data_IF_309713055065
#
_entry.id   IF_309713055065
#
_cell.length_a   1.000
_cell.length_b   1.000
_cell.length_c   1.000
_cell.angle_alpha   90.00
_cell.angle_beta   90.00
_cell.angle_gamma   90.00
#
_symmetry.space_group_name_H-M   'P 1'
#
loop_
_entity.id
_entity.type
_entity.pdbx_description
1 polymer ?
#
# COMPACT_ATOMS: atom_id res chain seq x y z
N UNK A 1 78.11 69.19 37.51
CA UNK A 1 77.27 68.61 38.45
C UNK A 1 76.92 66.73 37.98
N UNK A 2 76.94 65.79 38.00
CA UNK A 2 78.01 65.09 39.36
C UNK A 2 77.67 63.59 38.98
N UNK A 3 79.57 63.18 38.86
CA UNK A 3 79.70 61.70 39.19
C UNK A 3 78.77 60.19 38.75
N UNK A 4 79.04 59.41 38.21
CA UNK A 4 80.79 58.75 37.78
C UNK A 4 80.19 57.19 37.55
N UNK A 5 81.48 56.29 37.29
CA UNK A 5 81.17 55.14 37.66
C UNK A 5 80.98 53.70 36.31
N UNK A 6 81.41 52.75 35.66
CA UNK A 6 82.31 52.03 36.39
C UNK A 6 82.59 50.66 35.13
N UNK A 7 83.63 50.55 34.71
CA UNK A 7 84.38 49.04 34.29
C UNK A 7 83.65 48.25 33.31
N UNK A 8 83.84 47.83 32.47
CA UNK A 8 84.30 46.80 31.92
C UNK A 8 84.69 45.53 32.99
N UNK A 9 85.37 43.94 32.47
CA UNK A 9 84.70 43.48 31.61
C UNK A 9 84.36 41.84 31.58
N UNK A 10 84.64 40.91 30.62
CA UNK A 10 84.78 39.66 30.50
C UNK A 10 84.23 38.66 31.23
N UNK A 11 84.08 37.28 30.61
CA UNK A 11 84.29 35.42 31.07
C UNK A 11 83.33 34.86 30.34
N UNK A 12 83.23 33.97 29.98
CA UNK A 12 84.40 32.90 29.21
C UNK A 12 83.80 31.79 29.23
N UNK A 13 83.81 30.72 28.03
CA UNK A 13 84.15 29.25 28.25
C UNK A 13 82.55 28.44 27.89
N UNK A 14 82.36 28.03 26.52
CA UNK A 14 82.20 26.53 25.98
C UNK A 14 81.71 25.82 26.74
N UNK A 15 80.86 24.93 25.83
CA UNK A 15 80.84 23.17 25.94
C UNK A 15 79.14 22.65 25.30
N UNK A 16 79.72 22.06 24.50
CA UNK A 16 78.88 20.80 24.47
C UNK A 16 77.47 20.50 23.61
N UNK A 17 77.86 19.82 21.94
CA UNK A 17 77.19 19.61 21.34
C UNK A 17 76.31 17.91 21.71
N UNK A 18 74.79 18.31 21.39
CA UNK A 18 74.55 16.85 20.91
C UNK A 18 73.36 16.89 19.92
N UNK A 19 72.96 16.46 18.83
CA UNK A 19 71.76 16.88 17.52
C UNK A 19 70.51 15.77 18.16
N UNK A 20 69.38 15.77 17.64
CA UNK A 20 68.64 14.67 16.76
C UNK A 20 67.83 15.37 16.33
N UNK A 21 67.42 15.00 14.99
CA UNK A 21 66.40 14.68 14.42
C UNK A 21 65.17 15.93 13.80
N UNK A 22 65.44 16.32 12.59
CA UNK A 22 64.66 16.94 11.18
C UNK A 22 63.36 15.82 11.17
N UNK A 23 62.87 16.14 10.96
CA UNK A 23 61.60 15.69 9.70
C UNK A 23 60.81 17.13 9.62
N UNK A 24 60.26 17.18 8.29
CA UNK A 24 59.65 18.31 7.69
C UNK A 24 57.72 18.06 7.65
N UNK A 25 56.90 18.85 7.36
CA UNK A 25 56.66 18.71 6.18
C UNK A 25 55.23 20.50 5.77
N UNK A 26 56.02 20.47 4.54
CA UNK A 26 55.08 21.53 4.42
C UNK A 26 55.69 22.08 2.58
N UNK A 27 54.64 21.08 1.78
CA UNK A 27 54.64 21.94 0.20
C UNK A 27 53.15 21.10 0.07
N UNK A 28 52.04 22.20 -0.74
CA UNK A 28 50.74 21.97 -0.97
C UNK A 28 50.80 21.58 -2.03
N UNK A 29 50.04 20.47 -2.07
CA UNK A 29 49.24 19.89 -3.76
C UNK A 29 47.76 20.42 -3.74
N UNK A 30 47.18 21.08 -4.87
CA UNK A 30 45.88 21.78 -4.53
C UNK A 30 44.89 20.64 -4.92
N UNK A 31 44.13 21.15 -3.68
CA UNK A 31 42.29 20.34 -4.10
C UNK A 31 41.34 20.54 -5.93
N UNK A 32 41.37 19.42 -6.30
CA UNK A 32 41.03 19.16 -7.15
C UNK A 32 40.42 17.32 -6.76
N UNK A 33 39.32 18.17 -5.72
CA UNK A 33 37.97 17.56 -5.75
C UNK A 33 37.01 17.35 -6.58
N UNK A 34 36.89 16.17 -7.38
CA UNK A 34 35.76 16.28 -8.20
C UNK A 34 34.54 15.95 -7.54
N UNK A 35 33.12 16.46 -7.44
CA UNK A 35 31.94 16.82 -6.60
C UNK A 35 31.57 15.03 -7.62
N UNK A 36 31.77 13.88 -6.49
CA UNK A 36 30.95 13.15 -6.65
C UNK A 36 29.40 13.42 -6.46
N UNK A 37 28.78 13.88 -7.83
CA UNK A 37 27.37 13.94 -7.47
C UNK A 37 26.84 12.79 -7.26
N UNK A 38 26.08 12.68 -5.87
CA UNK A 38 25.14 11.85 -5.34
C UNK A 38 23.58 11.95 -6.63
N UNK A 39 24.00 10.67 -7.36
CA UNK A 39 22.80 10.20 -7.32
C UNK A 39 21.91 9.33 -6.21
N UNK A 40 21.36 10.44 -5.53
CA UNK A 40 20.35 10.29 -4.67
C UNK A 40 19.21 9.49 -5.37
N UNK A 41 19.61 8.15 -5.98
CA UNK A 41 18.72 7.48 -6.63
C UNK A 41 17.32 7.56 -4.96
N UNK A 42 16.30 7.92 -5.67
CA UNK A 42 15.14 7.56 -4.73
C UNK A 42 14.58 6.24 -4.94
N UNK A 43 15.11 5.24 -3.78
CA UNK A 43 14.31 3.84 -3.41
C UNK A 43 12.92 4.15 -3.17
N UNK A 44 12.43 3.70 -3.70
CA UNK A 44 10.71 3.63 -4.05
C UNK A 44 10.75 2.30 -2.94
N UNK A 45 10.38 2.55 -1.80
CA UNK A 45 10.45 2.00 -0.52
C UNK A 45 9.03 1.56 -0.74
N UNK A 46 9.06 0.20 -1.39
CA UNK A 46 7.75 -0.46 -0.80
C UNK A 46 6.81 -0.04 0.17
N UNK A 47 6.10 0.75 -0.14
CA UNK A 47 5.14 0.71 1.23
C UNK A 47 5.15 -0.72 2.08
N UNK A 48 4.95 -0.66 3.42
CA UNK A 48 4.72 -2.17 3.77
C UNK A 48 3.19 -2.83 3.72
N UNK A 49 2.41 -2.08 3.03
CA UNK A 49 0.66 -2.45 3.17
C UNK A 49 0.48 -1.85 4.37
N UNK A 50 -1.07 -1.99 4.83
CA UNK A 50 -1.83 -1.91 5.73
C UNK A 50 -2.71 -2.79 6.17
N UNK A 51 -3.12 -3.42 7.08
CA UNK A 51 -3.98 -4.03 7.87
C UNK A 51 -4.92 -4.09 6.87
N UNK A 52 -5.56 -5.32 6.22
CA UNK A 52 -7.31 -4.96 5.39
C UNK A 52 -8.45 -5.11 6.51
N UNK A 53 -8.17 -5.55 8.08
CA UNK A 53 -8.86 -6.04 8.61
C UNK A 53 -9.34 -4.20 8.92
N UNK A 54 -8.58 -3.51 9.48
CA UNK A 54 -8.41 -1.96 9.61
C UNK A 54 -8.46 -0.75 8.74
N UNK A 55 -8.34 -1.39 7.62
CA UNK A 55 -8.16 -0.38 5.99
C UNK A 55 -9.19 -1.03 5.13
N UNK A 56 -9.52 -1.79 4.79
CA UNK A 56 -9.95 -2.47 3.20
C UNK A 56 -11.73 -2.33 4.57
N UNK A 57 -11.95 -3.44 5.36
CA UNK A 57 -13.21 -3.70 5.59
C UNK A 57 -14.03 -2.96 6.52
N UNK A 58 -15.28 -2.50 5.92
CA UNK A 58 -15.90 -1.64 7.13
C UNK A 58 -16.42 -2.48 8.34
N UNK A 59 -17.09 -1.48 9.04
CA UNK A 59 -17.45 -1.83 10.09
C UNK A 59 -19.17 -2.14 10.57
N UNK A 60 -19.69 -3.29 10.57
CA UNK A 60 -21.17 -3.40 10.66
C UNK A 60 -22.35 -4.06 12.36
N UNK A 61 -23.38 -3.67 11.52
CA UNK A 61 -23.56 -4.81 12.50
C UNK A 61 -24.48 -6.15 12.03
N UNK A 62 -24.32 -6.05 10.76
CA UNK A 62 -24.83 -7.19 10.26
C UNK A 62 -26.37 -7.17 9.40
N UNK A 63 -26.62 -5.86 9.33
CA UNK A 63 -28.14 -5.47 8.77
C UNK A 63 -27.82 -4.95 7.31
N UNK A 64 -27.48 -5.79 6.30
CA UNK A 64 -27.34 -5.19 4.71
C UNK A 64 -28.01 -4.25 4.32
N UNK A 65 -29.75 -4.33 4.88
CA UNK A 65 -30.72 -3.33 4.19
C UNK A 65 -30.58 -1.93 4.94
N UNK A 66 -30.05 -1.66 6.15
CA UNK A 66 -29.59 -0.81 6.65
C UNK A 66 -27.90 -0.36 6.00
N UNK A 67 -26.79 -1.04 5.96
CA UNK A 67 -25.78 -0.51 5.16
C UNK A 67 -26.20 -0.15 4.01
N UNK A 68 -27.46 -0.66 2.55
CA UNK A 68 -27.89 -0.17 1.78
C UNK A 68 -28.09 1.37 1.82
N UNK A 69 -28.97 1.78 2.77
CA UNK A 69 -29.26 2.69 2.91
C UNK A 69 -27.59 4.10 3.60
N UNK A 70 -26.71 3.71 4.27
CA UNK A 70 -25.48 4.12 4.54
C UNK A 70 -24.72 4.41 3.01
N UNK A 71 -25.09 3.14 2.40
CA UNK A 71 -24.08 3.61 1.08
C UNK A 71 -24.68 4.31 -0.09
N UNK A 72 -26.19 4.57 0.16
CA UNK A 72 -26.57 5.92 -0.41
C UNK A 72 -26.44 7.10 0.12
N UNK A 73 -26.18 7.17 1.16
CA UNK A 73 -26.23 8.55 1.73
C UNK A 73 -24.92 8.81 1.55
N UNK A 74 -23.52 7.95 1.93
CA UNK A 74 -22.39 7.88 1.65
C UNK A 74 -21.80 8.31 -0.05
N UNK A 75 -22.87 8.38 -0.75
CA UNK A 75 -22.47 8.45 -2.07
C UNK A 75 -22.02 7.36 -3.11
N UNK A 76 -21.93 6.15 -2.09
CA UNK A 76 -21.34 4.70 -2.97
C UNK A 76 -21.87 4.17 -4.09
N UNK A 77 -20.98 3.41 -4.77
CA UNK A 77 -21.53 2.84 -6.22
C UNK A 77 -22.37 1.58 -5.64
N UNK A 78 -21.99 0.87 -4.27
CA UNK A 78 -22.86 -0.27 -3.82
C UNK A 78 -22.05 -0.82 -2.77
N UNK A 79 -21.99 -2.14 -2.47
CA UNK A 79 -21.92 -2.80 -1.23
C UNK A 79 -20.88 -3.99 -1.88
N UNK A 80 -20.05 -4.49 -1.69
CA UNK A 80 -18.92 -5.32 -1.89
C UNK A 80 -18.71 -6.17 -0.90
N UNK A 81 -19.82 -7.88 -0.85
CA UNK A 81 -19.33 -8.45 -0.15
C UNK A 81 -18.36 -9.72 -0.29
N UNK A 82 -17.25 -9.60 0.87
CA UNK A 82 -15.97 -10.60 0.41
C UNK A 82 -16.23 -12.55 1.20
N UNK A 83 -17.06 -12.80 0.92
CA UNK A 83 -17.32 -14.12 1.07
C UNK A 83 -15.90 -15.06 1.70
N UNK A 84 -15.68 -15.39 2.86
CA UNK A 84 -14.60 -15.95 3.22
C UNK A 84 -14.51 -17.11 4.07
N UNK A 85 -13.58 -17.95 4.65
CA UNK A 85 -13.81 -19.03 5.63
C UNK A 85 -12.15 -18.97 6.37
N UNK A 86 -12.12 -19.19 7.56
CA UNK A 86 -10.72 -18.81 8.21
C UNK A 86 -9.66 -19.63 7.72
N UNK A 87 -10.27 -20.84 7.49
CA UNK A 87 -9.04 -21.54 6.95
C UNK A 87 -8.89 -22.24 5.28
N UNK A 88 -8.63 -20.47 4.59
CA UNK A 88 -8.87 -20.28 3.52
C UNK A 88 -7.26 -19.86 3.25
N UNK A 89 -6.39 -20.77 2.05
CA UNK A 89 -4.81 -20.05 1.89
C UNK A 89 -5.08 -19.29 1.02
N UNK A 90 -6.12 -19.13 0.01
CA UNK A 90 -6.41 -17.83 -1.36
C UNK A 90 -6.85 -16.93 -0.08
N UNK A 91 -7.71 -16.60 0.38
CA UNK A 91 -8.35 -15.74 1.93
C UNK A 91 -7.43 -15.07 2.18
N UNK A 92 -6.27 -15.61 2.97
CA UNK A 92 -5.00 -14.95 3.39
C UNK A 92 -4.32 -14.67 2.29
N UNK A 93 -4.05 -15.39 1.06
CA UNK A 93 -3.09 -14.64 0.02
C UNK A 93 -3.99 -13.52 -0.56
N UNK A 94 -5.27 -13.13 -0.71
CA UNK A 94 -5.76 -12.02 -0.84
C UNK A 94 -5.63 -10.73 -0.21
N UNK A 95 -6.08 -11.06 1.27
CA UNK A 95 -5.57 -10.34 2.24
C UNK A 95 -3.84 -9.74 2.88
N UNK A 96 -2.74 -10.73 2.44
CA UNK A 96 -1.53 -10.33 2.43
C UNK A 96 -1.30 -9.62 1.52
N UNK A 97 -1.27 -9.77 -0.10
CA UNK A 97 -0.65 -8.88 -1.39
C UNK A 97 -1.62 -8.48 -1.70
N UNK A 98 -2.90 -8.31 -1.74
CA UNK A 98 -4.02 -7.67 -2.54
C UNK A 98 -4.47 -6.57 -1.86
N UNK A 99 -5.17 -7.06 -0.87
CA UNK A 99 -6.45 -5.98 0.41
C UNK A 99 -5.46 -5.59 1.03
N UNK A 100 -3.82 -5.42 1.20
CA UNK A 100 -3.20 -5.00 2.00
C UNK A 100 -2.35 -3.23 1.09
N UNK A 101 -2.71 -3.50 0.20
CA UNK A 101 -2.38 -2.53 -0.97
C UNK A 101 -2.67 -1.33 -0.66
N UNK A 102 -1.95 -0.13 -0.26
CA UNK A 102 -2.92 1.06 0.22
C UNK A 102 -4.35 1.91 -0.86
N UNK A 103 -3.50 1.87 -1.91
CA UNK A 103 -4.44 2.15 -3.24
C UNK A 103 -5.20 1.58 -3.24
N UNK A 104 -5.43 -0.36 -3.59
CA UNK A 104 -6.20 -1.11 -3.43
C UNK A 104 -8.19 -0.49 -2.15
N UNK A 105 -7.27 -0.48 -0.98
CA UNK A 105 -8.07 0.18 0.07
C UNK A 105 -8.56 1.60 -0.49
N UNK A 106 -7.77 2.44 -0.31
CA UNK A 106 -8.15 3.73 -0.48
C UNK A 106 -9.54 3.61 -2.11
N UNK A 107 -9.27 3.00 -3.52
CA UNK A 107 -10.35 2.98 -4.00
C UNK A 107 -11.30 2.34 -3.89
N UNK A 108 -11.05 0.87 -3.55
CA UNK A 108 -12.34 0.38 -3.35
C UNK A 108 -13.49 0.84 -1.63
N UNK A 109 -12.47 1.49 -1.07
CA UNK A 109 -13.13 2.31 0.27
C UNK A 109 -14.23 3.64 -0.13
N UNK A 110 -13.05 4.70 -1.44
CA UNK A 110 -14.41 5.61 -1.76
C UNK A 110 -15.25 5.15 -2.54
N UNK A 111 -15.44 4.25 -3.60
CA UNK A 111 -16.76 3.61 -4.03
C UNK A 111 -17.28 2.41 -3.26
N UNK A 112 -17.38 1.98 -2.07
CA UNK A 112 -17.88 0.69 -1.88
C UNK A 112 -17.94 0.34 -0.18
N UNK A 113 -19.43 0.29 0.37
CA UNK A 113 -18.83 -0.27 1.88
C UNK A 113 -18.31 -2.02 1.57
N UNK A 114 -17.67 -2.26 2.61
CA UNK A 114 -17.27 -3.46 2.18
C UNK A 114 -17.02 -4.69 3.17
N UNK A 115 -17.74 -6.01 3.25
CA UNK A 115 -18.33 -6.44 4.56
C UNK A 115 -17.44 -8.04 4.14
N UNK A 116 -17.05 -8.24 5.01
CA UNK A 116 -16.76 -9.90 5.04
C UNK A 116 -18.21 -10.27 5.61
N UNK A 117 -17.84 -11.53 4.96
CA UNK A 117 -18.87 -13.08 5.43
C UNK A 117 -17.98 -14.35 5.20
N UNK A 118 -18.24 -14.51 6.68
CA UNK A 118 -18.02 -16.01 6.96
C UNK A 118 -18.59 -16.85 6.64
N UNK A 119 -18.54 -17.70 5.54
CA UNK A 119 -19.45 -18.67 4.83
C UNK A 119 -19.88 -20.39 5.50
N UNK A 120 -18.71 -20.06 6.76
CA UNK A 120 -19.02 -21.37 8.30
C UNK A 120 -19.37 -20.88 9.17
N UNK A 121 -19.60 -19.08 9.30
CA UNK A 121 -20.93 -18.27 10.64
C UNK A 121 -21.99 -18.59 10.95
N UNK A 122 -22.08 -19.20 12.12
CA UNK A 122 -23.64 -19.05 12.58
C UNK A 122 -23.86 -17.25 13.05
N UNK A 123 -22.96 -16.37 12.67
CA UNK A 123 -23.61 -14.63 13.37
C UNK A 123 -25.25 -14.97 12.12
N UNK A 124 -25.71 -14.21 13.09
CA UNK A 124 -27.15 -13.68 12.52
C UNK A 124 -27.22 -12.36 12.33
N UNK A 125 -27.61 -12.32 10.78
CA UNK A 125 -27.46 -11.10 9.62
C UNK A 125 -28.67 -10.78 8.93
N UNK A 126 -29.18 -9.46 8.66
CA UNK A 126 -30.26 -9.15 7.96
C UNK A 126 -29.95 -9.33 6.31
N UNK A 127 -30.75 -9.89 5.45
CA UNK A 127 -29.99 -9.77 3.90
C UNK A 127 -30.73 -8.53 3.50
N UNK A 128 -30.43 -8.39 2.28
CA UNK A 128 -30.79 -7.05 1.55
C UNK A 128 -32.23 -6.24 1.32
N UNK A 129 -32.70 -7.61 1.66
CA UNK A 129 -34.09 -7.47 1.65
C UNK A 129 -35.09 -7.66 2.56
N UNK A 130 -34.25 -7.13 4.02
CA UNK A 130 -34.92 -7.54 5.48
C UNK A 130 -35.10 -8.61 6.12
N UNK A 131 -34.76 -9.57 5.31
CA UNK A 131 -34.97 -10.91 6.49
C UNK A 131 -33.65 -11.51 7.53
N UNK A 132 -33.94 -11.78 8.40
CA UNK A 132 -32.81 -12.15 9.33
C UNK A 132 -32.43 -13.91 8.34
N UNK A 133 -31.31 -14.03 8.47
CA UNK A 133 -30.32 -15.44 8.08
C UNK A 133 -29.28 -15.31 9.31
N UNK A 134 -28.57 -16.21 8.49
CA UNK A 134 -27.37 -17.03 8.87
C UNK A 134 -26.27 -16.50 8.49
N UNK A 135 -24.89 -16.19 8.01
CA UNK A 135 -23.95 -15.63 7.76
C UNK A 135 -23.69 -17.01 6.83
N UNK A 136 -23.86 -18.49 7.13
CA UNK A 136 -23.42 -19.43 6.56
C UNK A 136 -24.73 -19.91 5.71
N UNK A 137 -25.52 -19.79 5.82
CA UNK A 137 -27.34 -19.88 4.81
C UNK A 137 -27.21 -18.86 3.86
N UNK A 138 -26.91 -17.34 3.97
CA UNK A 138 -27.01 -16.64 3.19
C UNK A 138 -25.75 -16.95 1.87
N UNK A 139 -24.74 -16.97 2.61
CA UNK A 139 -23.63 -17.39 1.25
C UNK A 139 -24.12 -18.76 0.88
N UNK A 140 -24.46 -19.88 1.59
CA UNK A 140 -24.74 -21.09 0.70
C UNK A 140 -26.36 -20.79 0.05
N UNK A 141 -27.32 -20.57 0.68
CA UNK A 141 -28.30 -20.89 -0.26
C UNK A 141 -28.92 -19.87 -0.87
N UNK A 142 -28.63 -18.34 -0.50
CA UNK A 142 -28.52 -17.08 -1.26
C UNK A 142 -27.87 -17.11 -2.60
N UNK A 143 -26.54 -16.88 -2.16
CA UNK A 143 -25.25 -16.85 -3.17
C UNK A 143 -24.81 -17.80 -3.55
N UNK A 144 -25.27 -19.41 -3.56
CA UNK A 144 -24.62 -20.86 -4.15
C UNK A 144 -23.12 -20.37 -3.68
N UNK A 145 -22.66 -20.11 -3.00
CA UNK A 145 -20.84 -19.61 -2.64
C UNK A 145 -20.48 -21.28 -2.16
N UNK A 146 -19.74 -21.99 -2.99
CA UNK A 146 -18.98 -23.22 -2.58
C UNK A 146 -17.94 -23.30 -2.86
N UNK A 147 -16.70 -22.01 -2.83
CA UNK A 147 -15.14 -21.75 -2.67
C UNK A 147 -15.48 -20.17 -2.13
N UNK A 148 -14.12 -20.39 -1.75
CA UNK A 148 -13.44 -18.92 -1.20
C UNK A 148 -12.34 -18.94 -1.75
N UNK A 149 -11.84 -16.92 -1.82
CA UNK A 149 -13.05 -16.26 -1.63
C UNK A 149 -14.00 -16.52 -2.77
N UNK A 150 -15.32 -15.15 -2.42
CA UNK A 150 -15.94 -15.01 -3.19
C UNK A 150 -16.25 -13.10 -3.33
N UNK A 151 -16.01 -12.33 -4.37
CA UNK A 151 -15.99 -11.19 -4.36
C UNK A 151 -17.84 -10.71 -4.75
N UNK A 152 -18.39 -10.58 -4.27
CA UNK A 152 -19.59 -10.22 -4.77
C UNK A 152 -20.07 -8.43 -4.31
N UNK A 153 -20.30 -7.91 -5.90
CA UNK A 153 -20.47 -6.31 -5.60
C UNK A 153 -21.92 -6.62 -5.83
N UNK A 154 -22.78 -5.68 -4.80
CA UNK A 154 -24.24 -5.40 -4.83
C UNK A 154 -24.55 -4.06 -5.57
N UNK A 155 -25.81 -3.62 -6.65
CA UNK A 155 -25.70 -2.15 -6.72
C UNK A 155 -26.75 -1.79 -5.18
N UNK A 156 -27.15 -0.41 -6.00
CA UNK A 156 -27.51 0.58 -4.57
C UNK A 156 -29.22 0.18 -4.17
N UNK A 157 -29.29 -1.10 -5.15
CA UNK A 157 -31.06 -1.82 -4.83
C UNK A 157 -30.97 -3.29 -4.42
N UNK A 158 -29.60 -3.68 -3.89
CA UNK A 158 -29.21 -4.78 -3.17
C UNK A 158 -29.14 -6.16 -4.68
N UNK A 159 -29.34 -5.35 -6.12
CA UNK A 159 -28.91 -6.50 -7.07
C UNK A 159 -27.36 -6.86 -6.70
N UNK A 160 -26.95 -8.33 -7.31
CA UNK A 160 -25.58 -8.84 -7.42
C UNK A 160 -25.45 -8.32 -9.10
N UNK A 161 -24.69 -7.17 -9.03
CA UNK A 161 -24.39 -7.00 -10.39
C UNK A 161 -22.55 -7.85 -10.74
N UNK A 162 -22.08 -7.96 -9.67
CA UNK A 162 -21.03 -9.10 -10.77
C UNK A 162 -20.39 -9.70 -9.46
N UNK A 163 -19.70 -10.79 -9.73
CA UNK A 163 -19.14 -11.83 -8.99
C UNK A 163 -18.18 -12.48 -9.61
N UNK A 164 -17.19 -12.41 -8.58
CA UNK A 164 -15.54 -12.86 -8.55
C UNK A 164 -15.23 -14.31 -7.92
N UNK A 165 -15.28 -15.52 -8.55
CA UNK A 165 -14.10 -16.40 -7.55
C UNK A 165 -13.17 -16.82 -7.24
N UNK A 166 -12.45 -16.76 -6.13
CA UNK A 166 -10.85 -17.44 -6.16
C UNK A 166 -10.23 -16.12 -6.24
N UNK A 167 -9.08 -16.10 -6.01
CA UNK A 167 -7.83 -15.34 -5.97
C UNK A 167 -8.06 -14.51 -7.56
N UNK A 168 -7.49 -12.93 -7.00
CA UNK A 168 -6.78 -12.31 -8.74
C UNK A 168 -5.64 -12.76 -8.30
N UNK A 169 -4.76 -12.39 -9.72
CA UNK A 169 -3.39 -12.83 -9.92
C UNK A 169 -2.50 -11.91 -8.88
N UNK A 170 -2.92 -10.59 -9.15
CA UNK A 170 -2.29 -9.50 -8.30
C UNK A 170 -3.60 -7.84 -7.93
N UNK A 171 -3.22 -7.21 -7.58
CA UNK A 171 -3.80 -5.97 -7.35
C UNK A 171 -4.06 -5.11 -8.61
N UNK A 172 -3.55 -5.72 -9.73
CA UNK A 172 -3.55 -4.64 -10.51
C UNK A 172 -5.31 -4.91 -11.40
N UNK A 173 -5.04 -6.56 -11.48
CA UNK A 173 -6.37 -6.92 -11.60
C UNK A 173 -7.32 -6.78 -10.62
N UNK A 174 -7.15 -6.90 -9.63
CA UNK A 174 -8.33 -6.39 -8.72
C UNK A 174 -8.85 -4.57 -9.14
N UNK A 175 -8.13 -4.19 -8.96
CA UNK A 175 -8.31 -2.85 -9.41
C UNK A 175 -9.13 -2.90 -10.81
N UNK A 176 -9.07 -3.78 -11.55
CA UNK A 176 -9.73 -3.92 -12.80
C UNK A 176 -11.04 -3.88 -12.86
N UNK A 177 -11.23 -5.08 -11.95
CA UNK A 177 -12.55 -6.03 -11.08
C UNK A 177 -13.59 -4.79 -10.42
N UNK A 178 -12.66 -3.70 -9.72
CA UNK A 178 -13.63 -2.34 -8.94
C UNK A 178 -13.98 -1.77 -9.90
N UNK A 179 -13.03 -1.07 -10.77
CA UNK A 179 -13.29 -0.30 -11.80
C UNK A 179 -14.49 -0.65 -13.04
N UNK A 180 -14.15 -2.26 -13.09
CA UNK A 180 -15.47 -2.50 -14.35
C UNK A 180 -16.72 -2.54 -13.35
N UNK A 181 -17.04 -2.83 -12.47
CA UNK A 181 -18.42 -2.53 -11.70
C UNK A 181 -18.61 -0.91 -11.67
N UNK A 182 -17.29 0.44 -10.82
CA UNK A 182 -18.00 1.48 -10.85
C UNK A 182 -18.13 1.87 -11.95
N UNK A 183 -17.16 1.55 -13.39
CA UNK A 183 -17.37 2.08 -14.95
C UNK A 183 -18.92 1.65 -15.26
N UNK A 184 -19.72 0.72 -14.65
CA UNK A 184 -21.29 0.33 -15.16
C UNK A 184 -20.61 -0.69 -16.40
N UNK A 185 -19.43 -1.33 -16.55
CA UNK A 185 -19.13 -2.06 -17.68
C UNK A 185 -19.74 -3.47 -18.05
N UNK A 186 -20.45 -3.98 -16.37
CA UNK A 186 -20.62 -5.18 -16.46
C UNK A 186 -22.16 -5.57 -17.11
N UNK A 187 -22.55 -4.54 -17.61
CA UNK A 187 -23.93 -4.46 -17.88
C UNK A 187 -23.72 -4.48 -19.79
N UNK A 188 -22.61 -4.42 -20.26
CA UNK A 188 -22.05 -4.73 -21.79
C UNK A 188 -21.48 -5.77 -22.26
N UNK A 189 -20.54 -6.01 -21.12
CA UNK A 189 -19.13 -7.21 -21.34
C UNK A 189 -18.80 -7.56 -20.31
N UNK A 190 -18.36 -9.03 -20.70
CA UNK A 190 -17.44 -9.88 -19.12
C UNK A 190 -16.41 -9.05 -18.85
N UNK A 191 -16.08 -9.81 -17.45
CA UNK A 191 -15.31 -9.13 -16.84
C UNK A 191 -13.53 -9.71 -17.94
N UNK A 192 -13.79 -10.96 -18.28
CA UNK A 192 -12.92 -11.06 -18.80
C UNK A 192 -12.21 -10.49 -20.55
N UNK A 193 -13.69 -9.97 -20.74
CA UNK A 193 -13.57 -8.83 -22.25
C UNK A 193 -12.56 -7.40 -21.62
N UNK A 194 -13.61 -7.13 -20.21
CA UNK A 194 -13.12 -5.95 -20.07
C UNK A 194 -11.64 -5.89 -19.66
N UNK A 195 -10.87 -6.85 -19.12
CA UNK A 195 -9.27 -7.10 -18.99
C UNK A 195 -8.73 -6.29 -20.76
N UNK A 196 -8.95 -7.85 -21.25
CA UNK A 196 -8.61 -7.68 -22.12
C UNK A 196 -8.60 -6.15 -23.13
N UNK A 197 -9.72 -4.98 -23.17
CA UNK A 197 -9.79 -4.18 -24.02
C UNK A 197 -8.45 -3.33 -23.00
N UNK A 198 -8.96 -3.08 -21.97
CA UNK A 198 -7.92 -2.20 -20.89
C UNK A 198 -6.49 -2.81 -21.39
N UNK A 199 -6.19 -4.11 -21.28
CA UNK A 199 -4.61 -4.04 -21.95
C UNK A 199 -4.41 -3.99 -23.10
N UNK A 200 -5.07 -4.31 -23.81
CA UNK A 200 -4.75 -4.02 -25.22
C UNK A 200 -5.07 -2.56 -25.93
N UNK A 201 -5.55 -1.43 -24.91
CA UNK A 201 -5.82 -0.11 -24.68
C UNK A 201 -4.02 0.44 -24.24
N UNK A 202 -3.53 -0.07 -23.25
CA UNK A 202 -2.37 0.02 -22.88
C UNK A 202 -1.59 -0.07 -23.56
N UNK A 203 -1.02 -1.12 -24.32
CA UNK A 203 -0.31 -1.75 -25.25
C UNK A 203 -0.42 -0.41 -26.17
N UNK A 204 -1.45 -0.28 -26.62
CA UNK A 204 -1.27 0.52 -28.27
C UNK A 204 -0.59 1.60 -27.74
N UNK A 205 -1.08 2.72 -26.52
CA UNK A 205 -0.78 3.89 -25.93
C UNK A 205 1.02 3.72 -25.53
N UNK A 206 1.31 2.41 -25.33
CA UNK A 206 2.48 2.67 -25.13
C UNK A 206 3.80 2.57 -26.12
N UNK A 207 2.92 1.88 -27.54
CA UNK A 207 3.75 1.86 -28.82
C UNK A 207 3.21 3.49 -29.40
N UNK A 208 2.50 3.86 -29.05
CA UNK A 208 2.01 5.54 -29.55
C UNK A 208 3.36 6.51 -29.16
N UNK A 209 4.19 6.07 -27.71
CA UNK A 209 5.09 7.04 -27.38
C UNK A 209 6.71 6.56 -27.52
#
# INVERSE_FOLDING_TARGET
MTKRNFLMPLIRILTALKPYAALKPVAALPFLFLPLALLAGSALAADPGRDPGQYFFNQTFGDFSEELETARDEGKAGILLMFEMDECPFCHRMKANVLNQPGVQDYFREHFLIFPIDVEGDIEIVDFSGNPDRQKDFALKQFRVRATPVFAFFDLDGNLVARYTGATRDSEEFMLLGQYVVEGAYKETTFTKYKRAKRDADQQAALSQ
#
